data_IF_277127714023
#
_entry.id   IF_277127714023
#
_cell.length_a   1.000
_cell.length_b   1.000
_cell.length_c   1.000
_cell.angle_alpha   90.00
_cell.angle_beta   90.00
_cell.angle_gamma   90.00
#
_symmetry.space_group_name_H-M   'P 1'
#
loop_
_entity.id
_entity.type
_entity.pdbx_description
1 polymer ?
#
# COMPACT_ATOMS: atom_id res chain seq x y z
N UNK A 1 -9.45 -11.83 12.39
CA UNK A 1 -9.99 -11.60 11.67
C UNK A 1 -9.17 -11.96 10.06
N UNK A 2 -9.26 -12.55 9.29
CA UNK A 2 -8.94 -12.82 7.27
C UNK A 2 -7.82 -11.62 7.65
N UNK A 3 -6.82 -11.71 6.77
CA UNK A 3 -6.03 -10.87 6.42
C UNK A 3 -6.50 -9.93 5.38
N UNK A 4 -6.86 -10.45 4.75
CA UNK A 4 -7.70 -9.74 3.52
C UNK A 4 -8.83 -9.12 3.79
N UNK A 5 -9.45 -9.48 4.76
CA UNK A 5 -10.65 -8.81 5.19
C UNK A 5 -10.26 -6.80 5.75
N UNK A 6 -8.88 -7.94 6.46
CA UNK A 6 -8.39 -6.64 7.38
C UNK A 6 -7.61 -5.19 6.37
N UNK A 7 -7.10 -5.62 5.15
CA UNK A 7 -6.55 -5.18 4.42
C UNK A 7 -7.93 -4.16 3.73
N UNK A 8 -8.89 -4.79 3.26
CA UNK A 8 -9.96 -3.90 2.85
C UNK A 8 -11.22 -2.99 3.41
N UNK A 9 -10.92 -3.50 4.96
CA UNK A 9 -11.34 -2.50 6.10
C UNK A 9 -10.49 -1.37 6.06
N UNK A 10 -9.33 -1.57 6.28
CA UNK A 10 -7.90 -0.54 6.41
C UNK A 10 -8.19 0.61 5.18
N UNK A 11 -8.17 0.10 3.92
CA UNK A 11 -8.15 0.75 2.60
C UNK A 11 -9.51 1.48 3.11
N UNK A 12 -10.95 1.29 3.59
CA UNK A 12 -12.25 1.57 3.39
C UNK A 12 -11.82 2.96 4.57
N UNK A 13 -11.29 2.50 5.88
CA UNK A 13 -10.88 4.00 6.72
C UNK A 13 -10.06 4.91 6.36
N UNK A 14 -9.23 4.29 5.26
CA UNK A 14 -8.38 5.29 4.78
C UNK A 14 -8.69 5.84 3.60
N UNK A 15 -10.11 5.82 3.27
CA UNK A 15 -10.91 6.61 1.85
C UNK A 15 -10.25 6.00 0.53
N UNK A 16 -10.02 5.12 0.45
CA UNK A 16 -9.69 4.81 -0.81
C UNK A 16 -10.66 3.93 -1.86
N UNK A 17 -10.67 4.22 -2.60
CA UNK A 17 -11.93 4.40 -3.75
C UNK A 17 -10.94 3.82 -5.26
N UNK A 18 -11.56 3.05 -5.65
CA UNK A 18 -10.90 2.21 -6.89
C UNK A 18 -11.63 3.28 -7.79
N UNK A 19 -12.59 3.95 -7.82
CA UNK A 19 -12.54 4.60 -9.30
C UNK A 19 -11.62 5.87 -8.95
N UNK A 20 -11.56 6.54 -7.97
CA UNK A 20 -10.66 7.76 -8.21
C UNK A 20 -9.44 7.64 -7.63
N UNK A 21 -8.79 6.55 -7.30
CA UNK A 21 -7.67 6.13 -6.88
C UNK A 21 -6.79 5.00 -8.20
N UNK A 22 -7.32 3.91 -8.29
CA UNK A 22 -7.42 3.68 -9.58
C UNK A 22 -7.69 3.74 -11.16
N UNK A 23 -6.89 4.41 -11.52
CA UNK A 23 -6.96 5.42 -12.84
C UNK A 23 -6.32 4.99 -14.07
N UNK A 24 -6.49 5.28 -15.42
CA UNK A 24 -5.53 4.90 -16.54
C UNK A 24 -5.25 3.23 -16.52
N UNK A 25 -3.62 3.31 -16.68
CA UNK A 25 -3.49 1.29 -16.71
C UNK A 25 -3.71 0.42 -15.64
N UNK A 26 -4.27 1.88 -14.31
CA UNK A 26 -4.73 0.53 -13.41
C UNK A 26 -5.90 1.01 -12.93
N UNK A 27 -6.95 1.09 -14.01
CA UNK A 27 -8.33 0.60 -13.64
C UNK A 27 -9.21 -0.47 -13.55
N UNK A 28 -10.07 -0.91 -13.29
CA UNK A 28 -10.89 -2.24 -12.79
C UNK A 28 -9.79 -2.95 -12.33
N UNK A 29 -8.87 -2.60 -10.74
CA UNK A 29 -8.95 -3.20 -9.98
C UNK A 29 -9.87 -4.36 -9.23
N UNK A 30 -9.77 -5.86 -8.75
CA UNK A 30 -10.76 -6.06 -7.74
C UNK A 30 -10.35 -5.43 -6.49
N UNK A 31 -11.65 -5.58 -5.37
CA UNK A 31 -11.47 -4.53 -4.38
C UNK A 31 -12.44 -5.23 -3.26
N UNK A 32 -11.80 -6.16 -2.91
CA UNK A 32 -12.52 -7.37 -1.70
C UNK A 32 -11.98 -7.97 -1.07
N UNK A 33 -11.98 -8.67 -0.37
CA UNK A 33 -11.48 -9.58 0.60
C UNK A 33 -9.92 -10.72 -0.45
N UNK A 34 -10.35 -11.26 -0.86
CA UNK A 34 -9.61 -12.03 -1.86
C UNK A 34 -8.38 -11.34 -3.10
N UNK A 35 -8.64 -10.18 -3.05
CA UNK A 35 -7.79 -9.68 -4.18
C UNK A 35 -6.76 -10.04 -4.23
N UNK A 36 -5.76 -10.31 -3.43
CA UNK A 36 -4.57 -11.14 -3.87
C UNK A 36 -4.79 -12.57 -4.03
N UNK A 37 -5.81 -13.48 -3.67
CA UNK A 37 -5.73 -14.50 -3.69
C UNK A 37 -6.71 -15.08 -4.92
N UNK A 38 -7.19 -14.12 -5.54
CA UNK A 38 -8.25 -15.24 -6.37
C UNK A 38 -7.57 -15.37 -8.16
N UNK A 39 -6.76 -14.11 -8.62
CA UNK A 39 -5.73 -14.30 -9.74
C UNK A 39 -4.41 -14.38 -9.95
N UNK A 40 -4.00 -15.09 -10.65
CA UNK A 40 -2.57 -15.34 -10.80
C UNK A 40 -1.81 -14.21 -11.27
N UNK A 41 -2.51 -13.18 -11.41
CA UNK A 41 -1.38 -11.91 -11.58
C UNK A 41 -2.69 -10.65 -10.85
N UNK A 42 -1.73 -10.19 -9.85
CA UNK A 42 -2.72 -8.60 -9.15
C UNK A 42 -1.64 -7.23 -9.11
N UNK A 43 -0.78 -7.51 -10.22
CA UNK A 43 0.09 -6.31 -10.05
C UNK A 43 -0.35 -5.08 -10.02
N UNK A 44 -1.51 -5.06 -10.39
CA UNK A 44 -2.39 -3.92 -10.33
C UNK A 44 -2.74 -3.09 -9.10
N UNK A 45 -3.63 -4.33 -8.47
CA UNK A 45 -4.05 -4.34 -7.35
C UNK A 45 -3.38 -3.95 -6.18
N UNK A 46 -1.98 -4.88 -6.52
CA UNK A 46 -1.14 -4.43 -5.68
C UNK A 46 -0.32 -2.69 -5.55
N UNK A 47 -0.20 -2.32 -7.21
CA UNK A 47 0.24 -0.80 -7.48
C UNK A 47 -0.55 0.18 -6.81
N UNK A 48 -1.81 -0.18 -7.30
CA UNK A 48 -3.11 1.04 -7.41
C UNK A 48 -3.27 1.49 -5.24
N UNK A 49 -3.22 0.13 -4.87
CA UNK A 49 -3.78 0.57 -3.32
C UNK A 49 -1.92 0.82 -2.23
N UNK A 50 -1.11 -0.13 -3.01
CA UNK A 50 0.24 0.35 -2.26
C UNK A 50 0.85 1.76 -2.44
N UNK A 51 0.16 2.55 -4.00
CA UNK A 51 0.47 4.11 -4.41
C UNK A 51 -0.31 4.84 -3.15
N UNK A 52 -1.34 4.54 -3.05
CA UNK A 52 -2.57 5.29 -1.97
C UNK A 52 -1.87 4.96 -0.68
N UNK A 53 -1.33 4.03 -0.15
CA UNK A 53 -1.07 4.12 1.03
C UNK A 53 0.76 5.04 1.16
N UNK A 54 1.54 4.30 0.68
CA UNK A 54 2.47 5.55 0.49
C UNK A 54 2.39 6.56 0.47
N UNK A 55 1.66 7.14 -0.72
CA UNK A 55 1.09 8.85 -0.35
C UNK A 55 0.37 8.93 0.58
N UNK A 56 -0.26 8.89 1.42
CA UNK A 56 -0.17 8.79 2.85
C UNK A 56 0.60 9.06 3.82
N UNK A 57 1.36 7.88 3.97
CA UNK A 57 2.27 8.05 4.92
C UNK A 57 3.79 8.68 4.36
N UNK A 58 4.02 9.45 3.57
CA UNK A 58 4.79 10.25 2.63
C UNK A 58 4.74 10.36 1.77
N UNK A 59 3.81 11.63 1.21
CA UNK A 59 3.59 12.49 -0.49
C UNK A 59 5.22 12.28 -0.60
N UNK A 60 5.84 13.35 -0.05
CA UNK A 60 7.10 13.83 -0.99
C UNK A 60 8.29 12.66 -1.04
N UNK A 61 8.04 11.75 -0.27
CA UNK A 61 9.35 10.63 -0.42
C UNK A 61 8.33 9.80 -2.16
N UNK A 62 6.98 9.43 -1.71
CA UNK A 62 6.28 8.91 -2.79
C UNK A 62 6.81 9.40 -4.10
N UNK A 63 6.53 11.08 -4.41
CA UNK A 63 7.45 11.52 -5.57
C UNK A 63 8.02 10.82 -5.73
N UNK A 64 9.47 10.98 -4.99
CA UNK A 64 10.32 11.44 -5.34
C UNK A 64 10.76 9.40 -6.07
N UNK A 65 10.56 8.61 -4.86
CA UNK A 65 10.46 7.17 -4.85
C UNK A 65 10.21 6.53 -6.41
N UNK A 66 8.59 6.80 -7.21
CA UNK A 66 8.04 6.59 -7.92
C UNK A 66 8.30 7.37 -8.92
N UNK A 67 9.34 8.36 -9.19
CA UNK A 67 9.17 9.24 -10.34
C UNK A 67 9.01 9.10 -11.62
N UNK A 68 9.76 7.65 -11.96
CA UNK A 68 10.27 7.20 -12.74
C UNK A 68 8.93 6.05 -13.79
N UNK A 69 8.35 6.04 -12.64
CA UNK A 69 7.11 4.66 -12.92
C UNK A 69 5.71 5.07 -12.54
N UNK A 70 5.76 6.38 -11.65
CA UNK A 70 3.86 7.07 -12.29
C UNK A 70 4.40 8.42 -12.37
N UNK A 71 3.00 8.69 -13.51
CA UNK A 71 1.56 7.29 -13.38
C UNK A 71 2.48 6.19 -14.38
N UNK A 72 1.76 5.27 -14.32
CA UNK A 72 1.65 4.13 -15.27
C UNK A 72 1.64 4.29 -16.68
N UNK A 73 2.19 4.36 -17.68
CA UNK A 73 1.84 4.59 -19.09
C UNK A 73 2.47 3.92 -19.89
N UNK A 74 3.50 3.36 -19.66
CA UNK A 74 4.44 2.18 -20.29
C UNK A 74 3.94 0.47 -19.11
N UNK A 75 2.77 0.13 -19.11
CA UNK A 75 2.16 -0.81 -18.30
C UNK A 75 3.25 -1.63 -17.62
N UNK A 76 3.97 -2.56 -19.01
CA UNK A 76 4.68 -3.44 -18.49
C UNK A 76 6.19 -3.34 -17.73
N UNK A 77 6.73 -2.28 -17.95
CA UNK A 77 7.65 -1.42 -17.70
C UNK A 77 8.05 -0.84 -16.33
N UNK A 78 7.02 0.56 -16.49
CA UNK A 78 6.61 0.95 -14.95
C UNK A 78 6.27 0.17 -14.25
N UNK A 79 5.38 -1.08 -14.40
CA UNK A 79 4.72 -1.44 -13.22
C UNK A 79 5.85 -2.45 -12.59
N UNK A 80 6.97 -3.06 -13.30
CA UNK A 80 8.27 -3.87 -12.87
C UNK A 80 8.96 -3.06 -12.16
N UNK A 81 9.42 -1.72 -12.30
CA UNK A 81 10.16 -1.02 -11.66
C UNK A 81 9.62 -0.25 -10.62
N UNK A 82 7.88 -0.18 -10.18
CA UNK A 82 7.08 0.30 -9.44
C UNK A 82 7.43 -0.95 -8.32
N UNK A 83 6.98 -2.09 -8.47
CA UNK A 83 7.00 -2.63 -7.47
C UNK A 83 8.18 -3.54 -7.08
N UNK A 84 9.71 -3.08 -7.79
CA UNK A 84 10.78 -3.22 -7.11
C UNK A 84 11.31 -2.23 -6.12
N UNK A 85 10.98 -0.38 -6.37
CA UNK A 85 11.11 0.39 -5.30
C UNK A 85 10.24 0.44 -4.40
N UNK A 86 8.37 -0.61 -4.56
CA UNK A 86 7.78 -0.57 -3.68
C UNK A 86 8.74 -1.91 -2.67
N UNK A 87 8.88 -2.79 -3.32
CA UNK A 87 9.42 -4.09 -2.31
C UNK A 87 10.71 -3.11 -1.74
N UNK A 88 11.50 -2.36 -1.89
CA UNK A 88 12.58 -1.77 -1.22
C UNK A 88 12.34 -0.59 -0.07
N UNK A 89 11.28 -0.31 -0.37
CA UNK A 89 10.58 0.51 0.52
C UNK A 89 10.09 -0.21 1.47
N UNK A 90 8.67 -0.97 1.46
CA UNK A 90 8.63 -2.37 2.23
C UNK A 90 9.81 -2.96 3.07
N UNK A 91 10.68 -3.08 2.45
CA UNK A 91 11.79 -4.22 3.17
C UNK A 91 12.41 -3.03 4.46
N UNK A 92 12.60 -1.49 4.08
CA UNK A 92 13.26 -0.90 4.80
C UNK A 92 12.31 -0.78 5.85
N UNK A 93 10.71 -0.45 5.89
CA UNK A 93 9.40 -0.71 6.77
C UNK A 93 9.66 -1.49 7.93
N UNK A 94 10.47 -2.80 7.17
CA UNK A 94 10.01 -3.74 8.13
C UNK A 94 11.37 -3.95 8.59
N UNK A 95 12.64 -3.27 7.95
CA UNK A 95 13.61 -3.39 9.00
C UNK A 95 13.74 -2.27 10.29
N UNK A 96 12.75 -1.54 9.83
CA UNK A 96 12.44 -0.18 10.96
C UNK A 96 11.48 -0.78 12.19
N UNK A 97 10.73 -1.69 12.18
CA UNK A 97 9.88 -2.53 12.40
C UNK A 97 8.77 -1.53 12.85
N UNK A 98 8.27 -1.20 11.60
CA UNK A 98 7.10 -0.54 11.51
C UNK A 98 6.05 -1.74 10.57
N UNK A 99 6.58 -2.94 10.27
CA UNK A 99 5.50 -3.53 9.87
C UNK A 99 4.83 -4.65 10.88
N UNK A 100 3.96 -4.79 11.94
CA UNK A 100 3.90 -5.62 12.52
C UNK A 100 3.03 -6.71 12.37
N UNK A 101 3.71 -7.79 13.09
CA UNK A 101 3.27 -9.31 12.85
C UNK A 101 4.16 -10.09 12.41
N UNK A 102 4.24 -11.44 11.76
CA UNK A 102 5.08 -12.08 11.44
C UNK A 102 5.16 -12.33 9.53
N UNK A 103 5.37 -10.84 9.35
CA UNK A 103 5.43 -10.61 7.60
C UNK A 103 6.95 -10.87 7.53
N UNK A 104 6.93 -11.50 6.24
CA UNK A 104 8.16 -12.02 5.69
C UNK A 104 7.94 -11.01 4.12
N UNK A 105 9.49 -10.47 3.73
CA UNK A 105 9.11 -9.94 2.55
C UNK A 105 10.21 -10.87 1.63
N UNK A 106 9.50 -11.27 0.62
CA UNK A 106 10.50 -11.60 -0.28
C UNK A 106 10.27 -11.09 -2.20
N UNK A 107 11.59 -11.08 -2.74
CA UNK A 107 11.07 -10.51 -3.97
C UNK A 107 10.13 -11.33 -4.80
N UNK A 108 10.45 -12.19 -5.05
CA UNK A 108 8.97 -13.51 -5.58
C UNK A 108 7.67 -13.11 -5.19
N UNK A 109 7.35 -12.32 -4.22
CA UNK A 109 6.08 -12.23 -3.68
C UNK A 109 5.65 -11.00 -4.58
N UNK A 110 6.26 -9.90 -5.12
CA UNK A 110 6.11 -9.22 -5.98
C UNK A 110 6.35 -9.50 -7.41
N UNK A 111 6.68 -10.63 -7.86
CA UNK A 111 6.29 -10.95 -9.43
C UNK A 111 5.45 -10.90 -9.79
N UNK A 112 4.08 -11.58 -9.33
CA UNK A 112 2.77 -11.64 -9.65
C UNK A 112 1.78 -11.24 -8.60
N UNK A 113 2.21 -10.77 -7.28
CA UNK A 113 1.68 -10.05 -6.02
C UNK A 113 0.70 -11.02 -5.88
N UNK A 114 0.74 -11.95 -5.75
CA UNK A 114 -0.50 -12.99 -5.01
C UNK A 114 -0.25 -13.77 -4.24
N UNK A 115 -1.34 -14.14 -3.32
CA UNK A 115 -1.24 -14.96 -2.63
C UNK A 115 -1.46 -15.00 -0.95
N UNK A 116 -1.37 -15.21 -0.01
CA UNK A 116 -1.79 -15.34 1.40
C UNK A 116 -0.95 -14.29 1.88
N UNK A 117 0.37 -14.66 1.54
CA UNK A 117 1.73 -13.99 2.23
C UNK A 117 1.52 -12.21 0.95
N UNK A 118 0.62 -11.99 0.18
CA UNK A 118 0.51 -10.91 -0.31
C UNK A 118 -0.47 -9.89 0.85
N UNK A 119 -1.20 -10.84 1.05
CA UNK A 119 -2.75 -10.35 2.39
C UNK A 119 -2.01 -9.99 3.19
N UNK A 120 -1.02 -10.64 4.24
CA UNK A 120 -0.19 -10.24 5.06
C UNK A 120 0.68 -9.08 5.00
N UNK A 121 1.06 -9.02 4.13
CA UNK A 121 2.19 -8.10 3.64
C UNK A 121 1.01 -6.49 3.39
N UNK A 122 0.01 -6.32 2.92
CA UNK A 122 -0.53 -5.57 2.81
C UNK A 122 -1.66 -5.16 3.68
N UNK A 123 -2.05 -6.05 4.49
CA UNK A 123 -2.86 -6.01 5.83
C UNK A 123 -1.74 -4.91 6.86
N UNK A 124 -0.68 -5.65 6.85
CA UNK A 124 0.37 -5.14 8.01
C UNK A 124 1.01 -3.74 7.67
N UNK A 125 0.87 -3.28 6.18
CA UNK A 125 1.12 -1.99 5.73
C UNK A 125 -0.20 -1.22 5.80
N UNK A 126 -0.91 -1.53 5.41
CA UNK A 126 -2.27 -0.38 5.71
C UNK A 126 -2.66 -0.27 6.85
N UNK A 127 -2.24 -1.35 8.44
CA UNK A 127 -2.64 -0.63 9.68
C UNK A 127 -1.25 0.12 9.70
N UNK A 128 -0.39 0.02 9.34
CA UNK A 128 1.20 0.65 9.75
C UNK A 128 0.25 2.33 9.50
N UNK A 129 0.48 1.95 7.91
CA UNK A 129 -0.06 3.96 7.16
C UNK A 129 -1.35 4.26 8.53
N UNK A 130 -2.93 3.24 8.70
CA UNK A 130 -3.28 3.98 9.71
C UNK A 130 -3.27 4.41 10.75
N UNK A 131 -2.77 3.86 12.11
CA UNK A 131 -2.05 3.88 12.58
C UNK A 131 -1.22 5.43 12.84
N UNK A 132 -0.17 5.39 11.59
CA UNK A 132 0.61 6.74 11.17
C UNK A 132 -0.37 8.02 11.28
N UNK A 133 -1.42 7.84 10.57
CA UNK A 133 -2.38 8.87 10.88
C UNK A 133 -3.30 9.18 11.81
N UNK A 134 -3.95 8.43 12.38
CA UNK A 134 -4.17 8.40 13.92
C UNK A 134 -3.34 9.23 14.49
N UNK A 135 -2.16 8.86 15.00
CA UNK A 135 -0.68 9.07 15.62
C UNK A 135 -0.64 10.27 15.21
N UNK A 136 -0.57 11.39 13.92
CA UNK A 136 -0.40 12.53 13.20
C UNK A 136 -1.87 13.49 13.53
N UNK A 137 -3.24 12.82 13.66
CA UNK A 137 -4.04 14.01 13.73
C UNK A 137 -4.08 13.90 15.67
N UNK A 138 -4.12 12.99 16.24
CA UNK A 138 -3.63 13.25 17.82
C UNK A 138 -2.83 14.10 17.68
N UNK A 139 -1.45 14.61 17.17
CA UNK A 139 -0.74 15.27 17.85
C UNK A 139 -0.98 16.74 16.89
N UNK A 140 -1.55 16.92 16.19
CA UNK A 140 -1.94 18.16 15.80
C UNK A 140 -3.13 18.92 16.74
N UNK A 141 -4.05 17.82 17.27
CA UNK A 141 -5.30 18.08 17.73
C UNK A 141 -4.94 18.32 19.60
N UNK A 142 -3.68 17.71 19.83
CA UNK A 142 -3.02 17.94 21.29
C UNK A 142 -2.11 19.56 21.01
N UNK A 143 -1.90 20.01 20.12
CA UNK A 143 -0.95 21.06 19.97
C UNK A 143 -2.21 22.11 20.11
N UNK A 144 -3.45 21.67 19.05
CA UNK A 144 -4.33 23.45 18.98
C UNK A 144 -4.99 23.54 20.26
N UNK A 145 -4.86 22.60 21.37
CA UNK A 145 -5.45 22.45 22.77
C UNK A 145 -4.57 23.10 23.44
N UNK A 146 -3.40 23.05 23.59
CA UNK A 146 -2.23 23.35 24.11
C UNK A 146 -1.75 24.62 23.79
N UNK A 147 -2.48 25.95 23.03
CA UNK A 147 -2.22 26.89 22.32
C UNK A 147 -3.53 28.05 22.75
N UNK A 148 -4.17 27.25 23.29
CA UNK A 148 -5.92 27.99 23.92
C UNK A 148 -5.72 28.23 25.71
#
# INVERSE_FOLDING_TARGET
MPTGALFISNLSLLGFDPIKHATGALSNIQFHEEMFTRNADNNKEFAATSHFLFQLLDRTRTRKTFRNCWPITDYRRHLREYRVAAYQWLHELLRQGCLVGQVVLRRSYFEDCRGERMNDIMASFSTHVLESIITREQHESGVLNATL
#
